data_IF_126526535246
#
_entry.id   IF_126526535246
#
_cell.length_a   1.000
_cell.length_b   1.000
_cell.length_c   1.000
_cell.angle_alpha   90.00
_cell.angle_beta   90.00
_cell.angle_gamma   90.00
#
_symmetry.space_group_name_H-M   'P 1'
#
loop_
_entity.id
_entity.type
_entity.pdbx_description
1 polymer ?
#
# COMPACT_ATOMS: atom_id res chain seq x y z
N UNK A 1 -1.33 -10.57 13.99
CA UNK A 1 -2.11 -10.96 13.08
C UNK A 1 -2.98 -9.94 13.87
N UNK A 2 -3.30 -8.73 13.26
CA UNK A 2 -4.04 -7.71 13.85
C UNK A 2 -4.20 -6.45 13.04
N UNK A 3 -3.45 -6.01 12.54
CA UNK A 3 -3.33 -5.27 11.66
C UNK A 3 -2.62 -4.95 9.93
N UNK A 4 -3.77 -4.96 8.83
CA UNK A 4 -3.13 -4.58 7.58
C UNK A 4 -3.46 -3.58 6.49
N UNK A 5 -3.15 -2.68 5.75
CA UNK A 5 -3.52 -1.73 5.24
C UNK A 5 -4.63 -2.10 4.10
N UNK A 6 -5.39 -1.33 4.30
CA UNK A 6 -6.61 -1.24 2.81
C UNK A 6 -6.21 -1.33 2.11
N UNK A 7 -5.82 -1.49 0.91
CA UNK A 7 -5.42 -1.34 -0.49
C UNK A 7 -6.22 -0.61 -1.31
N UNK A 8 -7.63 -0.23 -0.86
CA UNK A 8 -8.73 0.82 -1.55
C UNK A 8 -8.59 2.00 -0.94
N UNK A 9 -8.58 2.01 0.44
CA UNK A 9 -8.57 3.72 0.98
C UNK A 9 -7.19 3.98 1.89
N UNK A 10 -6.28 3.37 2.25
CA UNK A 10 -5.21 3.48 3.14
C UNK A 10 -4.69 3.44 4.22
N UNK A 11 -6.71 3.66 4.65
CA UNK A 11 -6.63 3.19 6.12
C UNK A 11 -6.08 1.80 6.37
N UNK A 12 -5.47 1.57 8.04
CA UNK A 12 -4.89 0.44 8.55
C UNK A 12 -6.62 -0.14 8.93
N UNK A 13 -6.66 -1.55 8.69
CA UNK A 13 -7.69 -2.37 9.04
C UNK A 13 -7.35 -3.60 9.92
N UNK A 14 -8.46 -3.78 10.53
CA UNK A 14 -8.44 -5.19 11.43
C UNK A 14 -8.33 -6.30 10.78
N UNK A 15 -7.58 -7.45 9.92
CA UNK A 15 -7.17 -8.26 9.29
C UNK A 15 -7.42 -7.71 7.92
N UNK A 16 -6.13 -8.61 7.60
CA UNK A 16 -5.82 -8.41 5.39
C UNK A 16 -7.16 -8.87 4.84
N UNK A 17 -7.87 -10.13 5.29
CA UNK A 17 -9.62 -10.27 4.53
C UNK A 17 -10.26 -9.76 4.67
N UNK A 18 -10.58 -9.23 6.13
CA UNK A 18 -11.77 -8.54 6.28
C UNK A 18 -12.18 -7.01 5.40
N UNK A 19 -13.19 -6.98 5.70
CA UNK A 19 -13.67 -5.79 5.33
C UNK A 19 -13.31 -4.37 5.73
N UNK A 20 -12.80 -3.53 5.14
CA UNK A 20 -12.42 -2.24 5.95
C UNK A 20 -14.10 -1.97 6.73
N UNK A 21 -13.48 -1.43 7.79
CA UNK A 21 -14.29 -0.60 8.84
C UNK A 21 -14.61 0.86 7.74
N UNK A 22 -13.23 1.14 7.13
CA UNK A 22 -14.16 3.19 7.09
C UNK A 22 -14.57 2.98 5.59
N UNK A 23 -14.07 2.12 4.59
CA UNK A 23 -14.61 2.44 2.92
C UNK A 23 -15.62 0.86 2.84
N UNK A 24 -15.49 0.02 3.85
CA UNK A 24 -16.57 -1.20 3.19
C UNK A 24 -16.47 -2.25 2.07
N UNK A 25 -15.27 -1.93 1.75
CA UNK A 25 -14.79 -2.77 0.66
C UNK A 25 -13.85 -3.78 1.10
N UNK A 26 -14.51 -4.74 0.53
CA UNK A 26 -13.61 -6.34 0.70
C UNK A 26 -11.87 -6.28 0.79
N UNK A 27 -11.28 -7.00 0.89
CA UNK A 27 -10.22 -7.73 0.10
C UNK A 27 -9.86 -7.45 -1.44
N UNK A 28 -8.90 -7.21 -1.82
CA UNK A 28 -8.08 -7.24 -3.21
C UNK A 28 -8.78 -8.25 -3.84
N UNK A 29 -9.32 -9.70 -3.59
CA UNK A 29 -9.31 -10.47 -4.46
C UNK A 29 -7.79 -11.24 -4.43
N UNK A 30 -6.95 -10.99 -4.42
CA UNK A 30 -5.78 -11.81 -3.95
C UNK A 30 -5.63 -11.95 -2.63
N UNK A 31 -5.68 -12.96 -1.44
CA UNK A 31 -5.28 -13.19 -0.22
C UNK A 31 -4.27 -13.05 -0.48
N UNK A 32 -2.91 -13.27 -0.81
CA UNK A 32 -1.99 -13.34 -0.68
C UNK A 32 -1.09 -11.87 -0.46
N UNK A 33 -1.40 -11.24 -1.54
CA UNK A 33 -1.39 -9.62 -1.66
C UNK A 33 -1.85 -8.93 -0.71
N UNK A 34 -3.12 -9.41 -0.01
CA UNK A 34 -3.44 -8.76 0.99
C UNK A 34 -3.00 -8.64 2.63
N UNK A 35 -2.28 -10.06 2.33
CA UNK A 35 -1.71 -10.59 3.65
C UNK A 35 -0.70 -10.13 3.60
N UNK A 36 0.71 -9.91 2.15
CA UNK A 36 1.86 -9.16 2.32
C UNK A 36 2.05 -7.89 2.76
N UNK A 37 0.90 -6.83 2.44
CA UNK A 37 0.63 -5.88 3.61
C UNK A 37 0.15 -5.68 4.69
N UNK A 38 0.70 -6.59 5.40
CA UNK A 38 -0.06 -6.74 7.37
C UNK A 38 1.20 -6.39 8.14
N UNK A 39 0.77 -6.90 9.42
CA UNK A 39 1.45 -6.73 10.72
C UNK A 39 2.27 -7.96 10.47
N UNK A 40 2.39 -8.99 9.73
CA UNK A 40 3.30 -10.10 9.20
C UNK A 40 4.52 -9.99 8.86
N UNK A 41 4.38 -9.01 7.91
CA UNK A 41 5.69 -8.81 7.10
C UNK A 41 6.12 -7.18 7.61
N UNK A 42 5.19 -6.02 7.89
CA UNK A 42 6.01 -4.98 8.09
C UNK A 42 5.27 -4.16 9.56
N UNK A 43 6.33 -3.29 9.50
CA UNK A 43 5.78 -2.47 11.10
C UNK A 43 4.74 -1.21 10.97
N UNK A 44 4.33 -1.53 12.18
CA UNK A 44 2.77 -0.36 12.18
C UNK A 44 3.35 1.04 11.11
N UNK A 45 4.08 1.66 11.42
CA UNK A 45 4.62 2.79 11.03
C UNK A 45 5.17 2.61 9.30
N UNK A 46 5.02 1.62 9.10
CA UNK A 46 5.59 1.01 7.54
C UNK A 46 4.14 1.43 6.94
N UNK A 47 3.49 0.12 6.90
CA UNK A 47 2.03 0.41 7.07
C UNK A 47 1.30 1.26 6.57
N UNK A 48 1.42 2.41 7.89
CA UNK A 48 0.97 3.60 7.57
C UNK A 48 0.75 4.22 6.66
N UNK A 49 2.22 4.82 6.89
CA UNK A 49 2.87 5.49 5.54
C UNK A 49 2.78 4.58 3.84
N UNK A 50 2.56 3.37 3.89
CA UNK A 50 2.08 2.89 2.43
C UNK A 50 0.69 3.64 2.32
N UNK A 51 -0.40 3.77 3.47
CA UNK A 51 -1.39 3.89 3.94
C UNK A 51 -1.60 5.84 3.27
N UNK A 52 -0.45 6.49 3.18
CA UNK A 52 -0.38 7.41 3.08
C UNK A 52 -0.37 7.69 1.46
N UNK A 53 0.38 7.32 0.71
CA UNK A 53 0.93 6.69 -0.74
C UNK A 53 -0.63 6.40 -1.19
N UNK A 54 -1.49 5.58 -0.61
CA UNK A 54 -2.61 4.82 -0.99
C UNK A 54 -3.94 5.93 -1.28
N UNK A 55 -3.89 7.09 -0.04
CA UNK A 55 -4.50 8.40 -0.03
C UNK A 55 -4.02 9.51 -0.93
N UNK A 56 -2.77 9.86 -1.46
CA UNK A 56 -2.29 10.37 -2.68
C UNK A 56 -2.88 10.17 -3.86
N UNK A 57 -2.72 8.53 -3.99
CA UNK A 57 -2.75 8.53 -5.58
C UNK A 57 -4.68 8.34 -5.62
N UNK A 58 -5.32 8.20 -4.77
CA UNK A 58 -6.89 7.94 -4.89
C UNK A 58 -7.05 9.68 -4.25
N UNK A 59 -6.59 10.76 -4.59
CA UNK A 59 -6.51 12.00 -4.40
C UNK A 59 -6.95 12.83 -6.12
N UNK A 60 -5.92 11.73 -6.79
CA UNK A 60 -5.58 12.32 -8.11
C UNK A 60 -6.55 11.12 -9.34
N UNK A 61 -7.02 10.44 -8.85
CA UNK A 61 -7.51 9.42 -9.79
C UNK A 61 -8.52 8.63 -9.17
N UNK A 62 -10.33 8.46 -9.58
CA UNK A 62 -11.09 7.62 -9.20
C UNK A 62 -11.19 6.58 -9.58
N UNK A 63 -10.43 5.91 -10.69
CA UNK A 63 -10.49 4.74 -11.41
C UNK A 63 -9.70 3.25 -10.28
N UNK A 64 -10.71 2.91 -9.74
CA UNK A 64 -10.03 1.56 -8.56
C UNK A 64 -8.67 0.97 -8.97
N UNK A 65 -9.25 0.52 -10.16
CA UNK A 65 -7.78 -0.37 -11.07
C UNK A 65 -6.63 0.24 -11.58
N UNK A 66 -6.90 1.52 -12.22
CA UNK A 66 -5.67 2.72 -11.98
C UNK A 66 -4.72 3.20 -10.83
N UNK A 67 -5.74 3.31 -9.58
CA UNK A 67 -5.12 3.41 -8.67
C UNK A 67 -4.46 2.24 -8.18
N UNK A 68 -5.01 1.00 -8.19
CA UNK A 68 -4.32 -0.29 -7.55
C UNK A 68 -2.74 -0.73 -8.32
N UNK A 69 -2.88 -0.38 -9.41
CA UNK A 69 -1.79 -0.19 -10.39
C UNK A 69 -0.79 0.51 -9.81
N UNK A 70 -0.72 1.87 -9.65
CA UNK A 70 -0.48 3.11 -9.51
C UNK A 70 0.41 2.72 -7.80
N UNK A 71 -0.42 2.41 -7.18
CA UNK A 71 0.37 1.75 -5.90
C UNK A 71 1.14 0.36 -6.23
N UNK A 72 1.07 -0.07 -6.82
CA UNK A 72 1.90 -1.32 -7.23
C UNK A 72 2.96 -1.11 -7.73
N UNK A 73 2.84 -0.38 -8.62
CA UNK A 73 4.04 0.74 -9.68
C UNK A 73 4.78 0.94 -8.85
N UNK A 74 4.63 2.09 -7.77
CA UNK A 74 5.33 2.68 -6.45
C UNK A 74 5.81 1.66 -5.68
N UNK A 75 5.07 0.68 -5.39
CA UNK A 75 5.82 -0.16 -4.18
C UNK A 75 7.64 -0.53 -5.25
N UNK A 76 7.27 -1.44 -6.45
CA UNK A 76 8.05 -1.92 -7.06
C UNK A 76 9.31 -0.80 -7.34
N UNK A 77 8.98 0.28 -7.70
CA UNK A 77 9.79 0.91 -8.48
C UNK A 77 10.54 1.69 -7.07
N UNK A 78 9.97 2.42 -6.00
CA UNK A 78 10.96 2.77 -4.82
C UNK A 78 10.72 1.36 -3.86
N UNK A 79 10.70 0.52 -4.26
CA UNK A 79 10.63 -0.58 -2.72
C UNK A 79 10.85 -2.02 -3.41
N UNK A 80 11.88 -1.93 -4.28
CA UNK A 80 11.73 -3.32 -5.25
C UNK A 80 12.50 -4.61 -4.50
N UNK A 81 12.51 -4.36 -3.19
CA UNK A 81 12.98 -5.53 -2.46
C UNK A 81 11.58 -5.78 -1.49
N UNK A 82 10.31 -5.17 -1.86
CA UNK A 82 9.13 -5.77 -1.33
C UNK A 82 8.35 -6.89 -2.57
N UNK A 83 8.47 -6.49 -3.55
CA UNK A 83 7.54 -6.97 -4.43
C UNK A 83 8.22 -6.45 -6.23
N UNK A 84 7.97 -7.48 -7.00
CA UNK A 84 8.36 -7.00 -8.16
C UNK A 84 6.66 -6.72 -8.87
N UNK A 85 6.96 -5.72 -9.77
CA UNK A 85 5.48 -6.10 -10.63
C UNK A 85 5.21 -4.80 -11.83
N UNK A 86 4.85 -5.33 -12.73
CA UNK A 86 4.73 -5.03 -14.31
C UNK A 86 3.67 -5.08 -14.87
N UNK A 87 3.35 -3.73 -14.84
CA UNK A 87 2.13 -3.41 -15.87
C UNK A 87 2.17 -3.52 -17.65
N UNK A 88 1.10 -3.55 -17.77
CA UNK A 88 0.78 -3.96 -18.93
C UNK A 88 0.95 -2.52 -19.96
N UNK A 89 1.65 -2.89 -21.10
CA UNK A 89 2.15 -1.60 -21.93
C UNK A 89 1.46 -0.46 -21.96
N UNK A 90 0.34 -0.23 -22.32
CA UNK A 90 -0.81 0.69 -22.77
C UNK A 90 -1.29 1.56 -21.14
N UNK A 91 -0.82 0.71 -20.18
CA UNK A 91 -0.79 1.54 -18.96
C UNK A 91 -0.45 2.45 -18.11
N UNK A 92 1.47 1.73 -18.95
CA UNK A 92 2.60 2.78 -17.75
C UNK A 92 2.13 3.84 -17.91
N UNK A 93 1.83 4.92 -19.30
CA UNK A 93 2.00 6.00 -19.53
C UNK A 93 1.22 6.74 -18.49
N UNK A 94 0.30 6.01 -18.33
CA UNK A 94 -1.56 6.74 -17.78
C UNK A 94 -1.02 6.63 -16.23
N UNK A 95 -0.34 5.36 -15.64
CA UNK A 95 0.14 5.07 -14.48
C UNK A 95 1.20 6.13 -14.12
N UNK A 96 2.18 6.58 -14.59
CA UNK A 96 3.54 7.47 -14.39
C UNK A 96 2.69 8.70 -14.35
N UNK A 97 1.68 9.14 -15.19
CA UNK A 97 0.72 10.37 -15.20
C UNK A 97 0.55 10.58 -13.62
N UNK A 98 -0.44 9.45 -13.04
CA UNK A 98 -1.00 9.49 -11.78
C UNK A 98 0.42 10.08 -10.67
N UNK A 99 1.49 8.69 -10.27
CA UNK A 99 2.46 8.81 -10.14
C UNK A 99 2.78 10.08 -10.01
N UNK A 100 3.18 11.13 -10.84
CA UNK A 100 3.36 12.25 -11.23
C UNK A 100 2.55 13.34 -10.18
N UNK A 101 1.31 12.89 -10.99
CA UNK A 101 0.13 13.81 -9.47
C UNK A 101 -0.06 13.68 -8.55
N UNK A 102 0.45 12.53 -7.95
CA UNK A 102 -0.13 12.02 -6.90
C UNK A 102 1.25 12.39 -5.83
N UNK A 103 2.05 12.67 -6.33
CA UNK A 103 4.01 13.19 -5.70
C UNK A 103 3.80 12.26 -4.38
N UNK A 104 3.88 10.71 -4.52
CA UNK A 104 3.69 10.42 -3.39
C UNK A 104 5.06 9.92 -2.09
N UNK A 105 4.77 10.52 -1.35
CA UNK A 105 5.55 10.15 -0.25
C UNK A 105 6.75 9.59 0.11
N UNK A 106 7.86 8.97 0.09
CA UNK A 106 8.54 8.49 0.63
C UNK A 106 8.45 7.48 1.75
N UNK A 107 8.71 6.18 1.53
CA UNK A 107 8.21 5.43 2.70
C UNK A 107 9.51 4.52 3.14
N UNK A 108 9.41 4.49 4.80
CA UNK A 108 10.35 3.79 5.46
C UNK A 108 10.43 2.21 5.74
N UNK A 109 10.75 0.98 5.01
CA UNK A 109 10.23 -0.32 4.69
C UNK A 109 11.09 -0.61 6.08
N UNK A 110 10.17 -1.26 7.38
CA UNK A 110 10.72 -1.81 8.49
C UNK A 110 9.85 -2.99 9.22
N UNK A 111 10.53 -3.84 9.49
CA UNK A 111 9.98 -5.26 10.03
C UNK A 111 9.20 -4.89 11.08
N UNK A 112 8.13 -6.46 11.69
CA UNK A 112 7.32 -5.88 13.11
C UNK A 112 7.41 -5.06 14.08
N UNK A 113 9.13 -5.42 14.37
CA UNK A 113 9.66 -4.95 15.59
C UNK A 113 10.73 -4.07 16.02
N UNK A 114 10.56 -3.50 14.53
CA UNK A 114 11.93 -2.32 14.11
C UNK A 114 11.74 -1.26 15.17
N UNK A 115 10.28 -1.09 15.22
CA UNK A 115 9.49 0.35 16.03
C UNK A 115 9.81 0.28 17.28
N UNK A 116 10.16 -0.61 17.98
CA UNK A 116 10.49 -0.62 19.53
C UNK A 116 12.11 -0.35 19.92
N UNK A 117 13.09 -0.66 18.93
CA UNK A 117 14.66 -0.62 19.29
C UNK A 117 14.75 1.27 19.73
N UNK A 118 14.00 2.38 19.29
CA UNK A 118 13.99 3.81 19.54
C UNK A 118 13.23 3.87 20.70
N UNK A 119 12.84 3.63 21.21
CA UNK A 119 12.26 3.74 22.60
C UNK A 119 13.13 2.81 23.89
N UNK A 120 13.96 2.35 23.86
CA UNK A 120 14.92 2.02 25.14
C UNK A 120 16.42 2.42 25.16
N UNK A 121 16.66 3.49 24.42
CA UNK A 121 17.68 4.41 24.61
C UNK A 121 17.15 5.45 25.32
#
# INVERSE_FOLDING_TARGET
MTWALCLNCGETKFGAILKCEHCGVSSSGNRELDMFFSDHNYSAGTLEQLGQVVKSINAVSDMPDERFCAFMLYVSTRHPEMLSYEPEEDMIEKIEEILRKADPPDVIVAKPNDDLEDKIQ
#
